data_IF_612921447560
#
_entry.id   IF_612921447560
#
_cell.length_a   1.000
_cell.length_b   1.000
_cell.length_c   1.000
_cell.angle_alpha   90.00
_cell.angle_beta   90.00
_cell.angle_gamma   90.00
#
_symmetry.space_group_name_H-M   'P 1'
#
loop_
_entity.id
_entity.type
_entity.pdbx_description
1 polymer ?
#
# COMPACT_ATOMS: atom_id res chain seq x y z
N UNK A 1 16.91 -3.09 -21.62
CA UNK A 1 15.54 -2.43 -21.48
C UNK A 1 14.50 -3.86 -20.88
N UNK A 2 14.67 -3.60 -19.52
CA UNK A 2 13.63 -4.23 -18.77
C UNK A 2 12.07 -4.13 -19.13
N UNK A 3 11.41 -5.11 -20.05
CA UNK A 3 10.01 -4.68 -20.35
C UNK A 3 9.46 -4.52 -18.92
N UNK A 4 9.28 -2.92 -18.46
CA UNK A 4 8.14 -2.72 -17.24
C UNK A 4 6.63 -3.41 -17.78
N UNK A 5 6.61 -4.88 -16.83
CA UNK A 5 5.07 -6.17 -17.06
C UNK A 5 3.97 -4.85 -16.75
N UNK A 6 3.62 -4.31 -17.93
CA UNK A 6 2.07 -3.43 -17.30
C UNK A 6 0.69 -4.15 -16.85
N UNK A 7 1.02 -4.17 -15.46
CA UNK A 7 -0.46 -4.49 -14.91
C UNK A 7 -1.44 -3.77 -14.55
N UNK A 8 -2.68 -4.46 -14.72
CA UNK A 8 -3.81 -3.90 -14.73
C UNK A 8 -3.65 -3.15 -13.42
N UNK A 9 -4.44 -1.49 -13.39
CA UNK A 9 -4.82 -1.14 -11.67
C UNK A 9 -5.30 -2.04 -11.27
N UNK A 10 -5.99 -2.81 -11.29
CA UNK A 10 -6.48 -3.54 -10.69
C UNK A 10 -6.16 -5.38 -10.42
N UNK A 11 -5.48 -5.47 -11.26
CA UNK A 11 -4.02 -6.81 -10.95
C UNK A 11 -2.80 -6.45 -9.73
N UNK A 12 -2.73 -6.58 -9.21
CA UNK A 12 -1.54 -6.72 -8.32
C UNK A 12 -0.97 -7.56 -8.20
N UNK A 13 0.60 -7.85 -8.61
CA UNK A 13 1.39 -8.84 -8.82
C UNK A 13 1.30 -9.97 -7.28
N UNK A 14 1.76 -11.20 -7.49
CA UNK A 14 1.52 -11.98 -6.98
C UNK A 14 2.20 -11.92 -5.74
N UNK A 15 3.42 -11.33 -6.04
CA UNK A 15 4.46 -11.02 -5.33
C UNK A 15 4.31 -10.01 -4.31
N UNK A 16 3.66 -9.11 -4.79
CA UNK A 16 3.45 -7.48 -3.91
C UNK A 16 2.19 -8.26 -2.66
N UNK A 17 1.15 -9.07 -3.44
CA UNK A 17 0.35 -9.71 -2.56
C UNK A 17 0.87 -10.33 -1.22
N UNK A 18 2.18 -10.87 -1.35
CA UNK A 18 2.75 -11.42 -0.02
C UNK A 18 3.63 -10.50 0.84
N UNK A 19 3.75 -9.29 0.49
CA UNK A 19 4.66 -8.21 1.08
C UNK A 19 3.99 -7.81 2.01
N UNK A 20 4.66 -7.92 3.60
CA UNK A 20 4.32 -7.29 4.54
C UNK A 20 3.81 -5.97 4.32
N UNK A 21 4.30 -4.97 4.00
CA UNK A 21 3.93 -3.69 3.78
C UNK A 21 2.96 -3.13 2.53
N UNK A 22 2.11 -4.33 2.02
CA UNK A 22 1.70 -4.17 0.93
C UNK A 22 -0.44 -4.02 1.49
N UNK A 23 -0.13 -2.91 1.49
CA UNK A 23 -1.51 -1.84 2.20
C UNK A 23 -2.40 -1.49 0.56
N UNK A 24 -3.19 -2.51 0.30
CA UNK A 24 -3.82 -2.14 -0.91
C UNK A 24 -5.44 -1.40 -0.15
N UNK A 25 -5.34 -1.25 0.45
CA UNK A 25 -7.06 -0.66 1.32
C UNK A 25 -6.82 0.74 1.53
N UNK A 26 -5.30 1.06 1.57
CA UNK A 26 -4.79 2.78 2.07
C UNK A 26 -5.65 3.89 0.49
N UNK A 27 -5.89 4.95 1.21
CA UNK A 27 -6.22 5.44 0.51
C UNK A 27 -5.66 6.56 -0.72
N UNK A 28 -4.00 7.00 -0.13
CA UNK A 28 -3.41 7.27 -1.02
C UNK A 28 -2.05 6.87 -1.86
N UNK A 29 -2.10 5.40 -0.88
CA UNK A 29 -0.80 4.31 -1.61
C UNK A 29 -1.17 2.98 -1.18
N UNK A 30 -0.26 2.45 -2.00
CA UNK A 30 -0.78 0.86 -1.65
C UNK A 30 0.79 -0.16 -1.27
N UNK A 31 1.56 0.67 -0.60
CA UNK A 31 2.56 0.56 0.43
C UNK A 31 2.75 1.30 1.09
N UNK A 32 3.45 0.95 2.40
CA UNK A 32 4.24 1.93 3.37
C UNK A 32 5.18 2.86 2.72
N UNK A 33 6.42 2.26 2.42
CA UNK A 33 6.92 3.06 1.88
C UNK A 33 6.81 3.99 0.33
N UNK A 34 7.53 4.79 0.22
CA UNK A 34 7.02 5.82 -0.67
C UNK A 34 7.89 5.34 -2.33
N UNK A 35 8.85 4.53 -2.41
CA UNK A 35 9.29 3.68 -3.03
C UNK A 35 9.11 2.23 -2.86
N UNK A 36 9.14 1.50 -3.68
CA UNK A 36 8.93 0.10 -4.03
C UNK A 36 10.19 -0.37 -3.34
N UNK A 37 10.00 -1.47 -2.19
CA UNK A 37 11.54 -2.17 -1.95
C UNK A 37 12.02 -3.36 -3.02
N UNK A 38 10.65 -3.78 -3.80
CA UNK A 38 11.12 -4.32 -4.51
C UNK A 38 11.64 -3.86 -6.16
N UNK A 39 11.09 -2.97 -5.69
CA UNK A 39 11.67 -2.25 -7.26
C UNK A 39 10.80 -2.53 -8.81
N UNK A 40 9.39 -3.51 -8.45
CA UNK A 40 8.34 -3.69 -9.11
C UNK A 40 7.87 -2.46 -9.71
N UNK A 41 7.82 -1.18 -9.14
CA UNK A 41 7.24 0.24 -9.25
C UNK A 41 8.11 1.44 -8.85
N UNK A 42 8.32 2.39 -9.72
CA UNK A 42 8.94 3.52 -9.24
C UNK A 42 8.13 4.35 -8.06
N UNK A 43 6.81 4.40 -7.57
CA UNK A 43 6.01 4.85 -6.86
C UNK A 43 5.01 4.04 -6.28
N UNK A 44 4.35 4.09 -5.08
CA UNK A 44 3.25 3.75 -4.35
C UNK A 44 2.25 4.49 -4.08
N UNK A 45 2.66 5.88 -4.75
CA UNK A 45 1.09 6.58 -4.47
C UNK A 45 0.40 6.11 -5.61
N UNK A 46 -1.14 6.52 -5.44
CA UNK A 46 -2.01 6.19 -6.23
C UNK A 46 -1.94 7.61 -6.84
N UNK A 47 -2.33 7.55 -8.39
CA UNK A 47 -2.79 8.75 -9.15
C UNK A 47 -4.27 9.67 -8.71
N UNK A 48 -4.89 8.54 -8.21
CA UNK A 48 -6.42 8.74 -8.02
C UNK A 48 -6.58 8.05 -6.38
N UNK A 49 -7.35 8.90 -5.42
CA UNK A 49 -7.61 8.09 -4.25
C UNK A 49 -8.43 7.05 -4.57
N UNK A 50 -8.16 6.09 -3.24
CA UNK A 50 -9.41 5.15 -2.78
C UNK A 50 -10.72 6.23 -2.53
N UNK A 51 -12.12 5.96 -2.70
CA UNK A 51 -13.26 6.35 -2.71
C UNK A 51 -13.48 5.99 -0.87
N UNK A 52 -13.38 5.32 -0.14
CA UNK A 52 -13.37 4.87 1.27
C UNK A 52 -11.77 4.71 1.81
N UNK A 53 -11.66 4.70 3.15
CA UNK A 53 -10.42 5.52 3.90
C UNK A 53 -10.65 4.14 5.16
N UNK A 54 -9.74 3.11 4.67
CA UNK A 54 -10.21 2.02 5.45
C UNK A 54 -8.79 2.09 6.52
N UNK A 55 -8.48 3.25 7.58
CA UNK A 55 -7.61 3.25 8.67
C UNK A 55 -7.96 1.84 9.15
N UNK A 56 -6.91 1.45 9.93
CA UNK A 56 -7.07 0.69 11.08
C UNK A 56 -7.57 1.54 12.01
N UNK A 57 -8.57 1.47 13.06
CA UNK A 57 -9.31 2.14 14.25
C UNK A 57 -7.71 2.58 15.39
N UNK A 58 -7.74 3.66 15.69
CA UNK A 58 -7.09 4.37 16.64
C UNK A 58 -7.12 3.30 17.94
N UNK A 59 -6.06 2.64 17.78
CA UNK A 59 -5.69 1.79 19.08
C UNK A 59 -5.51 3.10 20.58
N UNK A 60 -6.65 2.87 21.06
CA UNK A 60 -6.62 4.19 22.09
C UNK A 60 -6.17 3.15 23.61
N UNK A 61 -4.88 3.76 23.50
CA UNK A 61 -3.89 2.96 24.65
C UNK A 61 -4.25 3.48 25.92
N UNK A 62 -5.09 2.94 26.39
CA UNK A 62 -5.77 3.68 28.08
C UNK A 62 -4.83 3.82 28.80
N UNK A 63 -4.35 5.02 29.31
CA UNK A 63 -3.61 4.98 30.04
C UNK A 63 -4.34 5.01 31.53
N UNK A 64 -3.83 3.89 32.44
CA UNK A 64 -4.20 3.75 33.30
C UNK A 64 -3.77 4.30 34.31
N UNK A 65 -4.03 5.36 34.72
CA UNK A 65 -3.25 6.13 36.10
C UNK A 65 -2.66 5.35 37.49
N UNK A 66 -1.90 4.92 37.70
CA UNK A 66 -1.30 4.13 38.63
C UNK A 66 -1.89 5.45 40.18
#
# INVERSE_FOLDING_TARGET
MQRRKKYSRYQYPKECKRCEYFQPRWRYRFCYYTRCPYQIRDSTIRKTPLKKENFPPKEVVSVKNV
#
